data_IF_026771065367
#
_entry.id   IF_026771065367
#
_cell.length_a   1.000
_cell.length_b   1.000
_cell.length_c   1.000
_cell.angle_alpha   90.00
_cell.angle_beta   90.00
_cell.angle_gamma   90.00
#
_symmetry.space_group_name_H-M   'P 1'
#
loop_
_entity.id
_entity.type
_entity.pdbx_description
1 polymer ?
#
# COMPACT_ATOMS: atom_id res chain seq x y z
N UNK A 1 -55.90 -31.41 50.23
CA UNK A 1 -55.61 -30.69 50.05
C UNK A 1 -53.60 -30.95 49.69
N UNK A 2 -52.97 -31.83 50.22
CA UNK A 2 -51.63 -32.40 49.87
C UNK A 2 -51.42 -32.45 48.35
N UNK A 3 -52.66 -33.57 48.01
CA UNK A 3 -52.39 -33.60 46.00
C UNK A 3 -52.30 -32.75 45.04
N UNK A 4 -53.48 -32.05 45.92
CA UNK A 4 -53.84 -30.60 44.56
C UNK A 4 -52.50 -29.74 44.36
N UNK A 5 -51.86 -29.37 45.56
CA UNK A 5 -50.33 -28.90 46.22
C UNK A 5 -49.36 -29.44 45.42
N UNK A 6 -49.33 -31.01 45.05
CA UNK A 6 -48.27 -31.41 44.33
C UNK A 6 -48.54 -31.28 42.87
N UNK A 7 -49.91 -31.51 42.42
CA UNK A 7 -50.34 -31.32 41.22
C UNK A 7 -49.91 -29.86 40.35
N UNK A 8 -50.24 -28.69 40.98
CA UNK A 8 -49.61 -27.49 40.53
C UNK A 8 -48.02 -27.28 40.65
N UNK A 9 -47.34 -28.25 41.63
CA UNK A 9 -46.02 -28.25 41.52
C UNK A 9 -45.39 -28.72 40.12
N UNK A 10 -46.06 -30.20 39.83
CA UNK A 10 -45.69 -30.69 38.70
C UNK A 10 -46.15 -29.70 37.43
N UNK A 11 -47.17 -29.69 37.10
CA UNK A 11 -47.41 -28.23 36.53
C UNK A 11 -46.22 -27.78 36.10
N UNK A 12 -46.35 -26.76 36.98
CA UNK A 12 -44.75 -25.99 36.86
C UNK A 12 -43.57 -26.02 36.64
N UNK A 13 -42.96 -27.15 36.89
CA UNK A 13 -41.92 -28.24 36.59
C UNK A 13 -42.76 -28.63 34.88
N UNK A 14 -43.26 -28.59 34.59
CA UNK A 14 -43.96 -28.86 33.23
C UNK A 14 -43.23 -27.57 32.02
N UNK A 15 -44.02 -26.39 32.32
CA UNK A 15 -44.02 -25.12 32.00
C UNK A 15 -42.61 -25.16 31.36
N UNK A 16 -42.15 -25.41 33.02
CA UNK A 16 -40.37 -24.94 33.11
C UNK A 16 -39.23 -25.97 31.76
N UNK A 17 -39.49 -26.63 31.75
CA UNK A 17 -39.16 -27.71 31.10
C UNK A 17 -39.67 -27.72 29.39
N UNK A 18 -40.52 -26.65 29.34
CA UNK A 18 -41.24 -26.43 27.37
C UNK A 18 -40.15 -25.62 27.85
N UNK A 19 -39.84 -24.46 28.20
CA UNK A 19 -39.03 -23.39 28.37
C UNK A 19 -37.46 -23.45 27.89
N UNK A 20 -37.20 -24.50 29.21
CA UNK A 20 -35.73 -25.12 28.98
C UNK A 20 -35.71 -25.83 27.70
N UNK A 21 -36.62 -26.43 26.87
CA UNK A 21 -36.35 -26.88 25.49
C UNK A 21 -36.25 -26.05 24.48
N UNK A 22 -36.96 -25.18 24.80
CA UNK A 22 -37.17 -24.29 23.45
C UNK A 22 -35.83 -23.27 23.77
N UNK A 23 -35.22 -22.78 24.51
CA UNK A 23 -33.67 -22.09 24.83
C UNK A 23 -32.93 -23.16 24.49
N UNK A 24 -32.68 -24.60 24.74
CA UNK A 24 -31.83 -25.27 24.14
C UNK A 24 -31.82 -25.42 23.05
N UNK A 25 -32.87 -25.36 21.75
CA UNK A 25 -33.04 -25.07 20.63
C UNK A 25 -32.30 -24.21 20.11
N UNK A 26 -32.70 -22.75 20.78
CA UNK A 26 -31.96 -21.74 20.36
C UNK A 26 -30.57 -21.34 20.76
N UNK A 27 -30.30 -22.18 21.50
CA UNK A 27 -28.22 -22.42 22.32
C UNK A 27 -28.12 -23.03 20.82
N UNK A 28 -28.41 -24.21 20.34
CA UNK A 28 -28.25 -25.16 19.41
C UNK A 28 -28.07 -24.25 18.26
N UNK A 29 -29.34 -23.24 17.42
CA UNK A 29 -29.43 -22.66 16.53
C UNK A 29 -28.37 -21.19 16.47
N UNK A 30 -27.50 -20.78 17.66
CA UNK A 30 -26.77 -19.78 18.19
C UNK A 30 -25.07 -20.47 17.86
N UNK A 31 -25.59 -21.71 18.24
CA UNK A 31 -24.00 -22.74 18.09
C UNK A 31 -23.39 -22.68 16.34
N UNK A 32 -24.41 -23.37 15.42
CA UNK A 32 -24.19 -23.38 13.90
C UNK A 32 -24.08 -22.29 13.65
N UNK A 33 -24.39 -21.20 13.76
CA UNK A 33 -23.99 -19.56 13.53
C UNK A 33 -23.04 -19.35 13.77
N UNK A 34 -22.41 -19.72 15.08
CA UNK A 34 -20.96 -19.80 15.33
C UNK A 34 -19.94 -19.92 14.74
N UNK A 35 -20.25 -21.69 14.28
CA UNK A 35 -19.41 -22.32 13.26
C UNK A 35 -19.59 -21.43 11.46
N UNK A 36 -20.30 -21.05 11.20
CA UNK A 36 -20.53 -20.19 10.13
C UNK A 36 -19.27 -19.06 10.19
N UNK A 37 -19.88 -18.38 11.46
CA UNK A 37 -18.95 -16.95 11.64
C UNK A 37 -17.37 -17.29 11.58
N UNK A 38 -17.24 -18.24 12.50
CA UNK A 38 -15.75 -18.74 12.31
C UNK A 38 -15.08 -19.02 10.96
N UNK A 39 -15.73 -20.07 10.42
CA UNK A 39 -15.24 -19.81 8.86
C UNK A 39 -15.03 -18.33 7.87
N UNK A 40 -15.99 -17.83 7.88
CA UNK A 40 -16.27 -16.58 7.63
C UNK A 40 -14.82 -15.65 8.18
N UNK A 41 -14.71 -15.71 9.45
CA UNK A 41 -13.54 -14.94 10.29
C UNK A 41 -12.03 -15.54 9.32
N UNK A 42 -11.84 -16.97 9.39
CA UNK A 42 -10.98 -17.36 8.45
C UNK A 42 -10.80 -17.18 6.89
N UNK A 43 -11.89 -16.80 6.35
CA UNK A 43 -11.51 -16.27 5.33
C UNK A 43 -11.40 -15.29 4.85
N UNK A 44 -11.66 -14.58 5.82
CA UNK A 44 -10.99 -12.96 6.19
C UNK A 44 -9.87 -12.85 6.03
N UNK A 45 -9.36 -13.67 7.36
CA UNK A 45 -7.48 -13.65 7.08
C UNK A 45 -6.81 -14.16 6.27
N UNK A 46 -7.25 -15.45 5.93
CA UNK A 46 -6.62 -15.52 4.34
C UNK A 46 -6.74 -14.19 3.27
N UNK A 47 -7.61 -13.47 3.01
CA UNK A 47 -7.82 -12.55 2.50
C UNK A 47 -7.12 -11.23 3.05
N UNK A 48 -7.02 -11.04 4.39
CA UNK A 48 -6.21 -10.00 4.43
C UNK A 48 -4.60 -10.09 4.84
N UNK A 49 -4.03 -11.68 4.99
CA UNK A 49 -2.38 -11.70 4.33
C UNK A 49 -2.25 -11.57 3.24
N UNK A 50 -2.70 -11.73 2.02
CA UNK A 50 -2.67 -11.40 0.79
C UNK A 50 -2.90 -10.13 0.27
N UNK A 51 -3.57 -9.46 0.82
CA UNK A 51 -3.42 -7.80 0.99
C UNK A 51 -1.79 -7.56 1.57
N UNK A 52 -2.01 -7.92 3.28
CA UNK A 52 -0.35 -7.18 3.65
C UNK A 52 0.60 -7.35 2.72
N UNK A 53 0.65 -8.69 1.98
CA UNK A 53 1.77 -9.56 1.54
C UNK A 53 2.01 -7.93 0.25
N UNK A 54 0.61 -8.27 -0.45
CA UNK A 54 0.78 -7.34 -1.79
C UNK A 54 1.30 -5.66 -1.18
N UNK A 55 0.80 -5.28 0.05
CA UNK A 55 0.99 -4.06 0.53
C UNK A 55 2.41 -3.98 0.72
N UNK A 56 3.11 -4.89 1.57
CA UNK A 56 4.67 -5.08 1.67
C UNK A 56 5.38 -4.66 0.37
N UNK A 57 5.05 -5.22 -0.46
CA UNK A 57 5.36 -5.03 -1.72
C UNK A 57 5.35 -4.07 -2.47
N UNK A 58 4.35 -3.11 -2.71
CA UNK A 58 3.98 -1.85 -2.57
C UNK A 58 5.29 -0.75 -1.97
N UNK A 59 5.03 -1.50 -0.92
CA UNK A 59 6.19 -0.95 0.22
C UNK A 59 7.20 -0.77 -0.38
N UNK A 60 8.00 -1.84 -0.48
CA UNK A 60 9.16 -2.27 -1.12
C UNK A 60 9.65 -1.23 -2.44
N UNK A 61 8.51 -1.34 -3.49
CA UNK A 61 8.65 -0.81 -4.53
C UNK A 61 9.28 0.89 -4.50
N UNK A 62 8.12 1.24 -3.67
CA UNK A 62 8.41 2.89 -3.23
C UNK A 62 9.36 3.18 -2.77
N UNK A 63 9.88 2.31 -1.85
CA UNK A 63 11.18 2.74 -1.40
C UNK A 63 12.53 2.42 -2.32
N UNK A 64 12.19 1.52 -3.26
CA UNK A 64 13.52 1.60 -4.31
C UNK A 64 13.08 2.82 -5.47
N UNK A 65 12.00 3.69 -5.31
CA UNK A 65 11.95 4.71 -5.96
C UNK A 65 12.88 5.92 -5.38
N UNK A 66 12.76 5.92 -3.67
CA UNK A 66 13.46 6.89 -3.02
C UNK A 66 15.03 6.75 -2.72
N UNK A 67 15.77 5.92 -3.47
CA UNK A 67 16.93 5.95 -3.94
C UNK A 67 17.58 6.57 -5.15
N UNK A 68 16.09 7.59 -5.69
CA UNK A 68 16.42 7.87 -6.83
C UNK A 68 16.77 9.49 -6.70
N UNK A 69 18.35 9.33 -6.62
CA UNK A 69 18.39 10.81 -6.86
C UNK A 69 20.16 10.97 -6.68
N UNK A 70 21.32 10.07 -6.09
CA UNK A 70 22.46 9.95 -5.40
C UNK A 70 23.30 8.94 -6.15
N UNK A 71 23.70 9.22 -7.51
CA UNK A 71 24.74 8.15 -8.21
C UNK A 71 26.19 8.35 -7.95
N UNK A 72 27.13 7.70 -8.25
CA UNK A 72 28.30 7.34 -8.14
C UNK A 72 28.98 7.39 -9.35
N UNK A 73 29.79 8.40 -9.23
CA UNK A 73 30.76 8.80 -10.35
C UNK A 73 31.97 9.05 -10.29
N UNK A 74 32.92 8.30 -11.52
CA UNK A 74 34.51 9.08 -11.42
C UNK A 74 34.65 10.52 -11.85
N UNK A 75 35.39 11.11 -10.69
CA UNK A 75 35.59 12.36 -11.22
C UNK A 75 36.99 12.11 -12.95
N UNK A 76 36.42 12.99 -13.71
CA UNK A 76 37.25 12.68 -14.64
C UNK A 76 39.09 13.25 -15.12
N UNK A 77 38.66 14.37 -13.55
CA UNK A 77 40.06 15.38 -13.50
C UNK A 77 40.88 14.87 -11.93
N UNK A 78 40.28 14.24 -11.16
CA UNK A 78 41.10 13.96 -10.50
C UNK A 78 41.24 12.32 -9.87
N UNK A 79 40.24 11.46 -10.41
CA UNK A 79 39.58 10.22 -10.80
C UNK A 79 39.19 9.65 -9.54
N UNK A 80 38.83 10.55 -8.51
CA UNK A 80 38.10 10.07 -7.06
C UNK A 80 36.83 9.97 -7.71
N UNK A 81 36.38 8.49 -6.80
CA UNK A 81 34.65 8.90 -6.75
C UNK A 81 33.79 9.64 -5.97
N UNK A 82 33.12 10.26 -6.86
CA UNK A 82 31.92 11.42 -6.14
C UNK A 82 30.57 10.65 -6.14
N UNK A 83 30.14 11.05 -5.16
CA UNK A 83 28.60 11.00 -4.86
C UNK A 83 27.61 12.07 -5.31
N UNK A 84 27.11 11.99 -6.28
CA UNK A 84 25.87 13.41 -6.82
C UNK A 84 24.75 13.04 -6.46
N UNK A 85 24.24 13.86 -6.16
CA UNK A 85 22.43 14.38 -5.75
C UNK A 85 21.60 15.09 -6.54
N UNK A 86 21.32 14.67 -7.84
CA UNK A 86 20.12 15.08 -8.41
C UNK A 86 18.76 15.64 -8.06
N UNK A 87 18.63 16.08 -6.98
CA UNK A 87 18.01 16.83 -6.04
C UNK A 87 18.37 18.12 -5.84
N UNK A 88 19.72 17.73 -5.26
CA UNK A 88 20.37 19.25 -5.50
C UNK A 88 21.27 20.00 -6.58
N UNK A 89 20.68 19.27 -7.83
CA UNK A 89 21.37 19.77 -9.38
C UNK A 89 20.13 20.30 -9.99
N UNK A 90 20.06 22.00 -9.77
CA UNK A 90 19.12 22.55 -10.88
C UNK A 90 19.50 21.86 -12.37
N UNK A 91 18.19 22.03 -12.88
CA UNK A 91 18.70 22.08 -14.33
C UNK A 91 19.94 22.94 -15.41
N UNK A 92 20.43 22.66 -15.84
CA UNK A 92 21.57 23.41 -16.76
C UNK A 92 22.69 23.87 -15.42
N UNK A 93 22.97 23.51 -14.06
CA UNK A 93 23.68 23.82 -13.54
C UNK A 93 25.17 22.89 -13.46
N UNK A 94 26.54 23.36 -13.26
CA UNK A 94 27.65 23.03 -14.03
C UNK A 94 28.16 22.18 -12.27
N UNK A 95 28.17 21.24 -11.92
CA UNK A 95 28.22 20.65 -11.33
C UNK A 95 30.03 20.46 -10.53
N UNK A 96 30.44 20.87 -9.66
CA UNK A 96 32.07 21.43 -9.22
C UNK A 96 32.45 19.90 -8.52
N UNK A 97 33.44 19.40 -8.67
CA UNK A 97 34.27 18.22 -8.15
C UNK A 97 34.78 18.23 -6.50
N UNK A 98 34.40 17.86 -5.27
CA UNK A 98 34.39 18.01 -3.83
C UNK A 98 36.05 17.89 -4.28
N UNK A 99 36.36 16.91 -4.32
CA UNK A 99 37.99 16.76 -4.07
C UNK A 99 39.19 17.73 -5.06
N UNK A 100 38.70 17.88 -5.98
CA UNK A 100 39.81 19.03 -6.79
C UNK A 100 39.38 20.49 -7.81
N UNK A 101 37.78 21.16 -7.03
CA UNK A 101 37.29 22.12 -7.46
C UNK A 101 37.25 22.29 -8.59
N UNK A 102 36.89 21.47 -10.33
CA UNK A 102 36.95 21.56 -11.06
C UNK A 102 35.44 21.36 -11.51
N UNK A 103 35.03 22.28 -12.20
CA UNK A 103 33.43 22.49 -12.86
C UNK A 103 33.82 21.23 -13.35
N UNK A 104 32.81 20.33 -13.58
CA UNK A 104 32.20 19.02 -14.33
C UNK A 104 31.30 19.65 -15.01
N UNK A 105 31.16 20.21 -16.93
CA UNK A 105 30.29 20.75 -17.59
C UNK A 105 28.99 19.32 -17.30
N UNK A 106 27.62 19.32 -17.19
CA UNK A 106 27.22 17.95 -17.11
C UNK A 106 26.05 18.58 -18.49
N UNK A 107 26.19 17.42 -20.23
CA UNK A 107 25.54 18.05 -20.90
C UNK A 107 24.44 17.05 -20.80
N UNK A 108 23.20 17.88 -20.14
CA UNK A 108 21.31 17.83 -20.35
C UNK A 108 21.36 17.07 -21.97
N UNK A 109 21.09 16.08 -21.92
CA UNK A 109 20.76 15.49 -23.13
C UNK A 109 19.15 15.56 -23.35
N UNK A 110 18.93 16.76 -23.89
CA UNK A 110 17.14 17.25 -24.02
C UNK A 110 16.70 15.80 -24.85
N UNK A 111 15.71 14.97 -24.24
CA UNK A 111 15.22 14.23 -25.07
C UNK A 111 14.03 15.01 -25.25
N UNK A 112 14.36 15.78 -26.08
CA UNK A 112 13.64 16.57 -27.46
C UNK A 112 13.62 16.17 -28.28
N UNK A 113 12.99 15.03 -28.57
CA UNK A 113 12.79 14.35 -30.24
C UNK A 113 11.66 15.42 -30.80
N UNK A 114 11.55 16.36 -30.80
CA UNK A 114 10.95 17.17 -31.82
C UNK A 114 12.04 18.39 -32.07
N UNK A 115 12.16 18.59 -33.49
CA UNK A 115 13.17 19.52 -34.00
C UNK A 115 12.78 20.77 -33.93
N UNK A 116 12.32 21.03 -32.77
CA UNK A 116 11.75 22.85 -32.82
C UNK A 116 12.46 23.54 -31.08
N UNK A 117 13.78 23.56 -31.04
CA UNK A 117 14.36 24.31 -29.73
C UNK A 117 15.27 25.35 -30.53
N UNK A 118 14.79 26.32 -31.06
CA UNK A 118 15.21 27.68 -31.05
C UNK A 118 14.65 28.90 -30.80
N UNK A 119 15.23 29.10 -29.56
CA UNK A 119 14.49 30.92 -29.15
C UNK A 119 13.28 31.22 -28.71
N UNK A 120 13.31 31.78 -27.79
CA UNK A 120 13.10 33.04 -26.48
C UNK A 120 11.64 32.81 -26.79
N UNK A 121 10.69 32.92 -25.46
CA UNK A 121 9.81 33.37 -25.02
C UNK A 121 8.42 33.13 -25.97
N UNK A 122 7.31 32.31 -25.36
CA UNK A 122 6.16 31.87 -25.73
C UNK A 122 5.71 30.90 -27.01
N UNK A 123 5.36 29.56 -26.29
CA UNK A 123 5.27 29.13 -27.16
C UNK A 123 3.97 27.99 -26.15
N UNK A 124 2.55 28.66 -26.82
CA UNK A 124 1.55 27.90 -26.55
C UNK A 124 1.45 26.82 -27.09
N UNK A 125 1.88 25.25 -26.91
CA UNK A 125 1.91 23.63 -27.58
C UNK A 125 0.45 23.36 -27.97
N UNK A 126 0.01 24.02 -28.62
CA UNK A 126 -1.90 23.16 -28.78
C UNK A 126 -1.71 22.57 -30.12
N UNK A 127 -0.83 22.75 -31.29
CA UNK A 127 -0.87 21.91 -32.62
C UNK A 127 0.51 21.92 -32.97
N UNK A 128 1.15 20.34 -32.13
CA UNK A 128 2.03 19.69 -32.74
C UNK A 128 1.67 18.07 -33.42
N UNK A 129 1.03 18.19 -34.41
CA UNK A 129 0.92 17.05 -35.23
C UNK A 129 2.12 16.51 -35.79
N UNK A 130 2.59 15.30 -34.27
CA UNK A 130 3.76 14.15 -34.64
C UNK A 130 3.74 13.07 -35.73
N UNK A 131 2.65 13.04 -36.83
CA UNK A 131 2.89 12.25 -37.16
C UNK A 131 4.34 11.78 -37.91
N UNK A 132 4.92 9.98 -37.45
CA UNK A 132 5.59 9.17 -37.51
C UNK A 132 7.12 9.77 -37.32
#
# INVERSE_FOLDING_TARGET
MALNEKLEKILKIKDSNEAISELVNAIIEMNDKIEELEEKIADLEEENSIINEQLDMLSTDMQLENYGSVFAAICPYCNEEIEIDLEELEEGEDFVCPHCEKEIALEWSDDCDCGCCDHDDDCDCDDCDCEE
#
